data_IF_032200552575
#
_entry.id   IF_032200552575
#
_cell.length_a   1.000
_cell.length_b   1.000
_cell.length_c   1.000
_cell.angle_alpha   90.00
_cell.angle_beta   90.00
_cell.angle_gamma   90.00
#
_symmetry.space_group_name_H-M   'P 1'
#
loop_
_entity.id
_entity.type
_entity.pdbx_description
1 polymer ?
#
# COMPACT_ATOMS: atom_id res chain seq x y z
N UNK A 1 -10.33 2.64 10.54
CA UNK A 1 -11.36 1.09 10.78
C UNK A 1 -12.49 0.85 9.96
N UNK A 2 -13.37 2.33 10.22
CA UNK A 2 -15.29 2.42 9.40
C UNK A 2 -14.87 2.40 8.22
N UNK A 3 -13.94 3.12 7.46
CA UNK A 3 -14.23 3.59 5.77
C UNK A 3 -13.46 2.04 5.94
N UNK A 4 -12.91 1.11 5.79
CA UNK A 4 -12.35 0.29 5.79
C UNK A 4 -13.16 -0.78 5.37
N UNK A 5 -14.25 -1.28 6.46
CA UNK A 5 -15.14 -2.04 6.32
C UNK A 5 -16.43 -1.41 5.84
N UNK A 6 -16.45 0.12 5.20
CA UNK A 6 -17.53 0.65 4.78
C UNK A 6 -17.20 0.35 3.27
N UNK A 7 -16.35 0.40 2.54
CA UNK A 7 -15.41 -0.16 1.79
C UNK A 7 -15.67 -1.65 1.34
N UNK A 8 -15.60 -2.82 2.43
CA UNK A 8 -15.51 -4.07 1.61
C UNK A 8 -16.79 -4.27 1.74
N UNK A 9 -17.82 -3.63 2.34
CA UNK A 9 -19.33 -4.19 2.24
C UNK A 9 -19.66 -3.22 1.04
N UNK A 10 -19.00 -2.23 0.33
CA UNK A 10 -19.45 -1.74 -1.04
C UNK A 10 -19.11 -2.48 -2.17
N UNK A 11 -18.14 -3.46 -2.25
CA UNK A 11 -17.47 -3.92 -2.78
C UNK A 11 -18.03 -5.40 -2.77
N UNK A 12 -18.63 -6.27 -1.84
CA UNK A 12 -19.72 -7.31 -1.79
C UNK A 12 -20.79 -6.95 -1.88
N UNK A 13 -21.24 -5.93 -1.78
CA UNK A 13 -22.36 -5.46 -2.83
C UNK A 13 -22.74 -5.29 -4.48
N UNK A 14 -21.66 -4.89 -4.86
CA UNK A 14 -21.43 -4.86 -6.24
C UNK A 14 -21.66 -6.18 -6.67
N UNK A 15 -20.41 -7.24 -6.38
CA UNK A 15 -20.17 -8.74 -6.35
C UNK A 15 -21.72 -9.23 -6.18
N UNK A 16 -22.57 -9.13 -5.55
CA UNK A 16 -23.88 -9.72 -4.93
C UNK A 16 -24.34 -9.25 -6.21
N UNK A 17 -24.68 -7.91 -6.67
CA UNK A 17 -25.49 -7.57 -7.80
C UNK A 17 -25.47 -7.49 -8.74
N UNK A 18 -23.85 -8.59 -9.40
CA UNK A 18 -23.18 -8.39 -10.73
C UNK A 18 -23.21 -7.15 -10.81
N UNK A 19 -23.41 -5.93 -10.35
CA UNK A 19 -22.76 -4.61 -10.84
C UNK A 19 -21.26 -4.64 -11.53
N UNK A 20 -20.92 -4.26 -12.37
CA UNK A 20 -19.51 -3.76 -12.98
C UNK A 20 -19.55 -2.19 -12.66
N UNK A 21 -18.54 -1.63 -11.58
CA UNK A 21 -18.34 -0.25 -11.65
C UNK A 21 -17.27 0.27 -11.94
N UNK A 22 -17.62 1.26 -12.98
CA UNK A 22 -16.38 2.30 -13.96
C UNK A 22 -15.35 2.44 -12.71
N UNK A 23 -14.01 2.70 -13.66
CA UNK A 23 -12.85 2.70 -12.79
C UNK A 23 -12.74 3.96 -11.70
N UNK A 24 -13.39 5.04 -12.00
CA UNK A 24 -13.73 5.98 -11.39
C UNK A 24 -14.76 6.02 -10.33
N UNK A 25 -15.71 4.85 -10.48
CA UNK A 25 -16.60 4.40 -9.31
C UNK A 25 -15.71 3.41 -8.19
N UNK A 26 -14.73 2.42 -9.10
CA UNK A 26 -14.23 1.57 -8.34
C UNK A 26 -12.91 2.16 -7.08
N UNK A 27 -12.47 2.95 -7.57
CA UNK A 27 -10.70 3.40 -7.44
C UNK A 27 -10.87 3.98 -6.20
N UNK A 28 -11.69 5.03 -6.29
CA UNK A 28 -11.87 5.30 -4.38
C UNK A 28 -12.23 4.19 -3.56
N UNK A 29 -13.16 3.34 -3.88
CA UNK A 29 -13.10 2.50 -2.61
C UNK A 29 -12.39 1.21 -2.89
N UNK A 30 -11.46 0.76 -3.59
CA UNK A 30 -10.28 0.41 -4.01
C UNK A 30 -9.07 0.47 -3.18
N UNK A 31 -9.46 1.68 -3.30
CA UNK A 31 -8.19 2.41 -2.34
C UNK A 31 -7.81 2.15 -0.91
N UNK A 32 -9.72 2.45 -0.42
CA UNK A 32 -9.79 2.44 1.08
C UNK A 32 -10.21 0.48 1.76
N UNK A 33 -10.30 -0.49 0.64
CA UNK A 33 -10.02 -1.64 1.04
C UNK A 33 -8.85 -2.01 0.70
N UNK A 34 -7.72 -1.37 0.38
CA UNK A 34 -6.39 -1.87 0.33
C UNK A 34 -5.29 -1.61 1.53
N UNK A 35 -3.90 -1.14 1.04
CA UNK A 35 -2.73 -0.19 2.11
C UNK A 35 -3.38 0.75 3.30
N UNK A 36 -4.45 1.10 2.54
CA UNK A 36 -4.44 2.24 3.44
C UNK A 36 -4.96 2.01 5.04
N UNK A 37 -5.31 0.96 5.78
CA UNK A 37 -5.72 0.52 6.93
C UNK A 37 -3.73 0.16 7.36
N UNK A 38 -2.93 -0.37 6.43
CA UNK A 38 -1.23 -0.99 7.00
C UNK A 38 -0.60 0.18 7.45
N UNK A 39 -0.98 1.79 6.30
CA UNK A 39 -0.07 2.73 6.67
C UNK A 39 -0.73 3.30 7.60
N UNK A 40 -1.92 3.24 8.04
CA UNK A 40 -2.22 4.00 9.28
C UNK A 40 -1.90 3.30 10.68
N UNK A 41 -2.05 1.64 10.58
CA UNK A 41 -1.61 0.68 11.85
C UNK A 41 -0.09 1.18 12.02
N UNK A 42 1.25 1.42 10.62
CA UNK A 42 2.15 1.28 10.99
C UNK A 42 2.65 3.06 11.33
N UNK A 43 2.08 3.53 11.30
CA UNK A 43 2.13 5.23 11.57
C UNK A 43 1.63 4.99 13.33
N UNK A 44 0.63 4.31 13.96
CA UNK A 44 0.28 4.57 14.98
C UNK A 44 1.07 3.34 16.03
N UNK A 45 1.47 2.61 15.21
CA UNK A 45 2.53 1.18 16.14
C UNK A 45 3.72 2.00 16.63
N UNK A 46 4.13 2.92 16.38
CA UNK A 46 5.80 3.48 16.20
C UNK A 46 5.61 4.38 16.85
N UNK A 47 4.80 4.76 17.85
CA UNK A 47 4.59 5.69 18.48
C UNK A 47 5.43 6.78 18.58
N UNK A 48 6.12 7.42 18.13
CA UNK A 48 7.18 8.23 18.12
C UNK A 48 7.57 9.59 16.92
N UNK A 49 6.55 8.85 16.04
CA UNK A 49 6.58 10.13 14.66
C UNK A 49 5.16 10.57 14.56
N UNK A 50 4.21 10.41 15.01
CA UNK A 50 2.88 10.77 14.55
C UNK A 50 2.42 11.44 15.37
N UNK A 51 1.93 12.80 14.87
CA UNK A 51 1.47 14.19 15.41
C UNK A 51 -0.18 13.91 15.18
N UNK A 52 -1.00 14.38 15.53
CA UNK A 52 -2.12 14.59 15.16
C UNK A 52 -2.32 15.29 13.94
N UNK A 53 -1.39 16.62 13.44
CA UNK A 53 -1.23 17.09 11.75
C UNK A 53 -0.75 16.09 11.11
N UNK A 54 -0.05 14.80 11.75
CA UNK A 54 0.57 13.55 9.87
C UNK A 54 -0.34 12.69 10.38
N UNK A 55 -1.44 12.43 11.38
CA UNK A 55 -2.38 11.56 10.99
C UNK A 55 -3.65 12.20 10.47
N UNK A 56 -3.95 13.65 10.38
CA UNK A 56 -4.63 14.42 9.90
C UNK A 56 -4.13 14.69 8.43
N UNK A 57 -3.31 15.46 7.97
CA UNK A 57 -2.62 14.48 6.82
C UNK A 57 -2.74 13.82 6.00
N UNK A 58 -2.53 12.59 7.13
CA UNK A 58 -2.46 11.39 6.28
C UNK A 58 -3.98 10.84 5.91
N UNK A 59 -4.99 11.18 6.69
CA UNK A 59 -6.61 10.73 6.38
C UNK A 59 -7.24 11.83 5.44
N UNK A 60 -6.47 12.95 4.74
CA UNK A 60 -7.20 14.22 4.54
C UNK A 60 -6.48 13.45 2.67
N UNK A 61 -5.72 12.81 2.48
CA UNK A 61 -5.89 11.80 1.19
C UNK A 61 -4.52 12.20 0.77
N UNK A 62 -3.69 12.46 0.89
CA UNK A 62 -2.47 13.62 0.18
C UNK A 62 -1.90 12.42 -0.74
N UNK A 63 -1.90 13.44 -1.75
CA UNK A 63 -1.18 12.69 -3.39
C UNK A 63 -0.06 11.80 -3.63
N UNK A 64 0.87 12.15 -2.51
CA UNK A 64 2.12 10.79 -2.12
C UNK A 64 0.69 9.80 -1.35
N UNK A 65 0.53 9.52 -0.54
CA UNK A 65 -0.14 7.84 -0.04
C UNK A 65 -1.04 7.94 -0.68
N UNK A 66 -2.24 8.35 -1.24
CA UNK A 66 -2.94 8.59 -2.60
C UNK A 66 -2.28 7.52 -3.60
N UNK A 67 -0.89 8.27 -4.64
CA UNK A 67 -0.03 7.58 -5.64
C UNK A 67 0.29 6.14 -5.11
N UNK A 68 0.64 6.02 -3.52
CA UNK A 68 1.13 4.62 -3.28
C UNK A 68 0.22 3.59 -3.11
N UNK A 69 -1.20 4.24 -2.81
CA UNK A 69 -1.90 3.01 -2.41
C UNK A 69 -2.12 2.86 -4.15
N UNK A 70 -2.45 3.58 -5.15
CA UNK A 70 -2.84 3.39 -6.34
C UNK A 70 -1.78 1.99 -6.70
N UNK A 71 -0.66 2.76 -6.67
CA UNK A 71 0.52 1.70 -7.37
C UNK A 71 0.45 0.40 -6.22
N UNK A 72 -0.25 0.35 -5.51
CA UNK A 72 -0.62 -1.28 -4.33
C UNK A 72 -1.40 -1.82 -4.78
N UNK A 73 -2.98 -1.09 -4.99
CA UNK A 73 -3.81 -1.51 -6.07
C UNK A 73 -3.98 -1.97 -6.83
N UNK A 74 -2.99 -0.78 -8.31
CA UNK A 74 -2.88 -1.66 -9.59
C UNK A 74 -2.12 -2.33 -9.68
N UNK A 75 -0.69 -3.38 -8.94
CA UNK A 75 -0.03 -4.41 -8.65
C UNK A 75 -0.88 -5.41 -8.18
N UNK A 76 -1.87 -5.65 -6.87
CA UNK A 76 -2.47 -6.31 -6.66
C UNK A 76 -3.37 -6.90 -7.36
N UNK A 77 -4.16 -5.58 -8.83
CA UNK A 77 -5.25 -5.99 -9.43
C UNK A 77 -4.90 -6.39 -10.94
N UNK A 78 -3.87 -5.84 -11.59
CA UNK A 78 -3.51 -5.87 -12.98
C UNK A 78 -2.12 -6.29 -13.17
N UNK A 79 -1.27 -6.68 -12.05
CA UNK A 79 0.31 -6.48 -12.53
C UNK A 79 0.61 -5.80 -13.49
N UNK A 80 1.39 -4.54 -13.26
CA UNK A 80 1.96 -3.83 -14.09
C UNK A 80 2.74 -3.02 -13.65
N UNK A 81 4.36 -2.81 -14.00
CA UNK A 81 5.21 -1.80 -13.71
C UNK A 81 5.10 0.05 -13.77
N UNK A 82 5.85 0.70 -13.15
CA UNK A 82 5.46 2.03 -13.54
C UNK A 82 4.69 3.42 -13.24
N UNK A 83 4.31 3.45 -11.71
CA UNK A 83 3.70 5.03 -11.38
C UNK A 83 4.60 5.73 -10.15
N UNK A 84 5.59 4.94 -9.64
CA UNK A 84 6.12 5.53 -8.60
C UNK A 84 6.56 6.92 -8.90
N UNK A 85 7.62 6.87 -10.37
CA UNK A 85 8.27 7.86 -10.16
C UNK A 85 8.14 9.38 -10.48
N UNK A 86 6.47 9.57 -10.67
CA UNK A 86 5.59 10.74 -11.09
C UNK A 86 5.21 11.93 -10.05
N UNK A 87 5.31 10.52 -8.37
CA UNK A 87 4.51 11.53 -7.55
C UNK A 87 4.92 12.12 -6.63
N UNK A 88 6.47 11.31 -6.31
CA UNK A 88 7.42 12.22 -5.90
C UNK A 88 8.35 13.19 -6.11
N UNK A 89 7.83 13.69 -6.76
CA UNK A 89 8.31 15.36 -7.29
C UNK A 89 7.93 16.35 -7.09
N UNK A 90 6.96 16.51 -5.82
CA UNK A 90 6.55 17.67 -5.87
C UNK A 90 6.83 17.94 -4.28
N UNK A 91 7.55 19.22 -4.01
CA UNK A 91 7.68 19.31 -2.44
C UNK A 91 6.45 19.17 -1.49
N UNK A 92 6.81 18.70 -0.14
CA UNK A 92 6.09 18.39 0.96
C UNK A 92 6.27 18.87 1.96
N UNK A 93 5.07 19.74 2.65
CA UNK A 93 6.05 19.94 4.52
C UNK A 93 5.86 18.77 4.99
N UNK A 94 6.03 17.70 4.99
CA UNK A 94 5.66 16.60 6.00
C UNK A 94 7.41 15.97 6.19
N UNK A 95 7.55 15.87 7.73
CA UNK A 95 8.70 15.12 7.38
C UNK A 95 8.83 13.71 7.04
N UNK A 96 10.70 13.60 5.96
CA UNK A 96 11.09 12.45 5.80
C UNK A 96 10.48 10.99 6.03
N UNK A 97 10.42 11.26 7.39
CA UNK A 97 10.41 9.55 7.58
C UNK A 97 8.98 9.43 7.67
N UNK A 98 7.99 10.48 7.60
CA UNK A 98 6.90 9.88 7.46
C UNK A 98 6.56 9.66 5.98
N UNK A 99 7.63 10.09 5.14
CA UNK A 99 7.69 9.85 3.50
C UNK A 99 7.76 8.53 3.07
N UNK A 100 8.70 8.30 3.77
CA UNK A 100 9.17 7.05 3.57
C UNK A 100 8.25 5.62 3.78
N UNK A 101 7.28 6.13 4.86
CA UNK A 101 6.12 5.05 4.73
C UNK A 101 5.28 4.67 3.75
N UNK A 102 4.56 5.42 2.81
CA UNK A 102 4.07 4.91 1.84
C UNK A 102 4.92 4.83 0.24
N UNK A 103 5.94 5.39 0.37
CA UNK A 103 7.10 4.84 -0.30
C UNK A 103 7.54 3.23 -0.63
N UNK A 104 7.66 2.86 0.74
CA UNK A 104 8.50 1.98 0.96
C UNK A 104 6.87 0.59 1.09
N UNK A 105 5.99 0.92 1.47
CA UNK A 105 4.73 0.25 1.06
C UNK A 105 4.75 -0.18 -0.29
N UNK A 106 4.95 0.72 -1.41
CA UNK A 106 4.94 0.82 -2.45
C UNK A 106 5.88 -0.11 -3.51
N UNK A 107 6.90 0.16 -2.75
CA UNK A 107 7.94 -0.96 -2.99
C UNK A 107 7.71 -2.43 -2.28
N UNK A 108 7.41 -2.58 -1.54
CA UNK A 108 6.93 -3.55 -0.76
C UNK A 108 5.67 -4.84 -1.86
N UNK A 109 4.76 -3.94 -2.11
CA UNK A 109 4.19 -4.25 -3.35
C UNK A 109 4.91 -4.87 -4.53
N UNK A 110 5.77 -3.91 -4.94
CA UNK A 110 6.80 -4.33 -6.12
C UNK A 110 6.82 -5.83 -5.86
N UNK A 111 7.88 -5.90 -4.73
CA UNK A 111 8.53 -7.37 -4.17
C UNK A 111 7.28 -8.34 -4.23
N UNK A 112 5.91 -8.06 -3.55
CA UNK A 112 5.49 -9.29 -3.26
C UNK A 112 4.82 -9.47 -4.67
N UNK A 113 4.26 -8.18 -5.29
CA UNK A 113 3.40 -8.77 -6.91
C UNK A 113 4.32 -8.49 -8.47
N UNK A 114 5.30 -8.91 -8.16
CA UNK A 114 6.60 -8.58 -9.01
C UNK A 114 6.38 -9.56 -10.35
N UNK A 115 5.93 -10.70 -9.76
CA UNK A 115 5.92 -12.15 -10.74
C UNK A 115 4.62 -12.89 -10.73
N UNK A 116 3.90 -12.93 -8.96
CA UNK A 116 3.04 -13.66 -9.06
C UNK A 116 2.39 -12.75 -7.71
N UNK A 117 1.04 -13.43 -7.44
CA UNK A 117 0.55 -13.41 -6.53
C UNK A 117 1.49 -13.53 -5.19
N UNK A 118 2.60 -13.33 -4.51
CA UNK A 118 3.11 -14.21 -3.52
C UNK A 118 3.14 -13.68 -2.05
N UNK A 119 1.14 -13.05 -2.05
CA UNK A 119 0.91 -12.73 -0.82
C UNK A 119 -0.09 -14.42 -0.53
N UNK A 120 -0.53 -14.79 -1.72
CA UNK A 120 -1.50 -16.31 -1.43
C UNK A 120 -0.70 -17.13 -1.82
N UNK A 121 0.01 -17.14 -2.75
CA UNK A 121 1.32 -17.99 -3.05
C UNK A 121 2.76 -17.80 -3.05
N UNK A 122 3.40 -17.73 -2.13
CA UNK A 122 4.56 -17.02 -1.91
C UNK A 122 6.08 -17.63 -2.62
N UNK A 123 5.47 -18.64 -3.59
CA UNK A 123 6.21 -19.04 -4.71
C UNK A 123 7.72 -19.23 -3.56
N UNK A 124 8.87 -19.96 -4.80
CA UNK A 124 10.08 -19.56 -4.20
C UNK A 124 10.89 -18.60 -4.15
N UNK A 125 10.92 -17.87 -4.90
CA UNK A 125 11.61 -16.48 -5.13
C UNK A 125 11.22 -15.73 -3.79
N UNK A 126 10.37 -15.32 -3.11
CA UNK A 126 9.78 -14.48 -1.76
C UNK A 126 10.45 -15.37 -0.91
N UNK A 127 10.75 -16.80 -1.08
CA UNK A 127 11.15 -17.67 0.33
C UNK A 127 12.51 -17.61 0.12
N UNK A 128 13.41 -17.62 -1.08
CA UNK A 128 14.24 -17.30 -1.08
C UNK A 128 15.09 -15.51 -0.29
N UNK A 129 14.47 -14.88 -1.14
CA UNK A 129 14.53 -13.41 -0.70
C UNK A 129 14.06 -13.35 1.09
N UNK A 130 13.60 -13.93 1.47
CA UNK A 130 13.20 -13.48 3.12
C UNK A 130 14.24 -14.62 3.71
N UNK A 131 14.87 -15.69 3.09
CA UNK A 131 16.04 -16.34 3.76
C UNK A 131 16.90 -15.62 3.99
N UNK A 132 17.52 -15.05 2.51
CA UNK A 132 18.50 -14.76 2.11
C UNK A 132 18.12 -13.09 3.16
N UNK A 133 17.67 -12.89 3.77
CA UNK A 133 17.55 -11.46 4.63
C UNK A 133 17.26 -11.85 6.00
N UNK A 134 16.63 -12.76 6.55
CA UNK A 134 15.69 -12.64 7.72
C UNK A 134 16.53 -13.79 8.81
N UNK A 135 17.01 -14.64 7.72
CA UNK A 135 17.48 -16.13 8.10
C UNK A 135 19.01 -16.62 7.57
N UNK A 136 19.63 -16.24 6.90
CA UNK A 136 20.74 -16.52 6.59
C UNK A 136 21.74 -15.34 7.26
N UNK A 137 22.84 -15.17 8.64
CA UNK A 137 23.68 -14.58 8.48
C UNK A 137 24.64 -14.17 7.81
N UNK A 138 24.54 -12.87 7.58
CA UNK A 138 25.71 -12.08 6.54
C UNK A 138 27.27 -13.09 7.40
N UNK A 139 27.78 -13.26 6.09
CA UNK A 139 29.25 -13.60 6.55
C UNK A 139 30.17 -12.81 7.03
N UNK A 140 30.48 -12.93 8.06
CA UNK A 140 31.43 -11.73 9.09
C UNK A 140 32.98 -12.23 8.40
N UNK A 141 33.61 -11.18 7.84
CA UNK A 141 34.79 -11.26 7.38
C UNK A 141 35.71 -10.83 8.54
#
# INVERSE_FOLDING_TARGET
MKIHVDGYIKEARWLHSKYTPTLDEYMPVALSTSLYMLSITSSVVMGLTATKDSLDWLLTDPNIVNAALVVGRLLNDIMSRQVINKACLHPTRIPLPVLMRPLNHARLCEVIYKYEDAFTNTGDELNDFVTSRLIELVPTA
#
